data_IF_463807398086
#
_entry.id   IF_463807398086
#
_cell.length_a   1.000
_cell.length_b   1.000
_cell.length_c   1.000
_cell.angle_alpha   90.00
_cell.angle_beta   90.00
_cell.angle_gamma   90.00
#
_symmetry.space_group_name_H-M   'P 1'
#
loop_
_entity.id
_entity.type
_entity.pdbx_description
1 polymer ?
#
# COMPACT_ATOMS: atom_id res chain seq x y z
N UNK A 1 14.24 -20.94 -28.87
CA UNK A 1 13.94 -20.23 -27.85
C UNK A 1 14.93 -19.96 -26.52
N UNK A 2 15.98 -19.41 -26.08
CA UNK A 2 16.66 -19.90 -25.23
C UNK A 2 15.95 -19.50 -24.23
N UNK A 3 16.53 -20.77 -23.21
CA UNK A 3 15.80 -20.98 -21.97
C UNK A 3 15.30 -19.42 -20.90
N UNK A 4 16.56 -18.81 -21.21
CA UNK A 4 17.24 -17.20 -20.73
C UNK A 4 16.12 -16.53 -20.85
N UNK A 5 14.97 -16.22 -22.10
CA UNK A 5 14.52 -15.45 -22.71
C UNK A 5 12.74 -15.79 -22.02
N UNK A 6 12.85 -15.48 -20.73
CA UNK A 6 11.65 -15.76 -19.72
C UNK A 6 10.46 -14.57 -20.24
N UNK A 7 10.81 -13.31 -20.06
CA UNK A 7 10.37 -11.83 -20.39
C UNK A 7 10.05 -11.78 -21.97
N UNK A 8 9.56 -12.57 -22.69
CA UNK A 8 9.62 -12.48 -24.48
C UNK A 8 8.65 -11.32 -24.71
N UNK A 9 8.92 -10.46 -25.73
CA UNK A 9 7.48 -9.80 -26.61
C UNK A 9 5.76 -10.23 -26.55
N UNK A 10 5.58 -11.52 -26.55
CA UNK A 10 4.56 -12.20 -26.48
C UNK A 10 4.11 -11.97 -25.28
N UNK A 11 4.84 -12.21 -24.10
CA UNK A 11 4.54 -12.36 -22.31
C UNK A 11 4.47 -10.65 -22.05
N UNK A 12 5.39 -9.90 -22.64
CA UNK A 12 5.37 -8.84 -22.15
C UNK A 12 4.14 -7.64 -22.45
N UNK A 13 3.30 -8.33 -24.06
CA UNK A 13 2.49 -7.63 -24.70
C UNK A 13 1.02 -7.91 -24.23
N UNK A 14 0.95 -9.44 -23.35
CA UNK A 14 0.09 -9.76 -22.76
C UNK A 14 -0.21 -9.10 -21.19
N UNK A 15 -1.50 -9.04 -20.96
CA UNK A 15 -2.22 -8.37 -19.96
C UNK A 15 -1.15 -8.53 -18.42
N UNK A 16 -0.85 -9.67 -18.36
CA UNK A 16 0.09 -10.70 -17.56
C UNK A 16 1.29 -10.12 -17.37
N UNK A 17 1.57 -10.32 -18.27
CA UNK A 17 3.33 -9.78 -18.45
C UNK A 17 3.34 -8.31 -18.27
N UNK A 18 2.03 -7.40 -18.98
CA UNK A 18 2.20 -6.07 -18.74
C UNK A 18 1.99 -5.11 -17.39
N UNK A 19 1.00 -6.36 -16.43
CA UNK A 19 1.18 -5.90 -15.17
C UNK A 19 2.55 -5.71 -14.18
N UNK A 20 3.37 -7.34 -14.31
CA UNK A 20 4.46 -7.58 -13.98
C UNK A 20 5.59 -6.70 -14.20
N UNK A 21 5.78 -6.46 -15.86
CA UNK A 21 6.77 -5.66 -16.27
C UNK A 21 6.63 -3.90 -15.47
N UNK A 22 5.18 -3.07 -15.28
CA UNK A 22 5.16 -2.15 -14.81
C UNK A 22 5.13 -2.13 -13.39
N UNK A 23 4.70 -3.30 -12.53
CA UNK A 23 4.86 -3.45 -11.49
C UNK A 23 6.14 -3.09 -11.08
N UNK A 24 7.10 -4.37 -11.61
CA UNK A 24 8.72 -4.42 -11.31
C UNK A 24 9.46 -2.95 -11.63
N UNK A 25 9.19 -2.38 -12.50
CA UNK A 25 9.41 -0.67 -12.52
C UNK A 25 9.23 0.46 -12.04
N UNK A 26 7.75 0.47 -11.23
CA UNK A 26 7.61 0.73 -10.18
C UNK A 26 8.15 0.34 -8.83
N UNK A 27 8.38 -0.77 -8.42
CA UNK A 27 8.62 -1.32 -7.41
C UNK A 27 10.64 -1.06 -7.56
N UNK A 28 11.16 -0.95 -8.37
CA UNK A 28 12.56 -0.70 -8.69
C UNK A 28 12.95 1.11 -8.85
N UNK A 29 11.99 1.44 -9.24
CA UNK A 29 12.43 3.45 -9.30
C UNK A 29 11.51 3.72 -8.32
N UNK A 30 10.37 3.36 -7.83
CA UNK A 30 9.93 4.81 -6.73
C UNK A 30 11.08 4.49 -5.38
N UNK A 31 11.83 3.80 -5.15
CA UNK A 31 12.38 4.03 -4.00
C UNK A 31 13.67 5.10 -4.23
N UNK A 32 13.89 5.54 -5.34
CA UNK A 32 14.88 6.88 -5.99
C UNK A 32 14.25 7.78 -5.27
N UNK A 33 15.52 8.46 -4.58
CA UNK A 33 15.11 9.92 -3.65
C UNK A 33 14.54 10.74 -4.69
N UNK A 34 14.38 10.74 -5.92
CA UNK A 34 13.72 11.59 -6.39
C UNK A 34 12.27 11.62 -7.00
N UNK A 35 12.03 10.44 -6.82
CA UNK A 35 10.61 10.11 -7.51
C UNK A 35 9.32 10.04 -5.80
N UNK A 36 10.23 10.14 -4.86
CA UNK A 36 9.54 10.16 -3.59
C UNK A 36 8.99 11.22 -3.15
N UNK A 37 8.35 12.56 -3.77
CA UNK A 37 7.46 13.29 -3.68
C UNK A 37 5.58 13.01 -4.72
N UNK A 38 6.43 12.11 -5.53
CA UNK A 38 4.96 11.79 -6.43
C UNK A 38 3.96 11.17 -6.11
N UNK A 39 2.91 11.13 -6.49
CA UNK A 39 1.61 9.82 -5.49
C UNK A 39 1.78 9.59 -6.50
N UNK A 40 2.25 7.57 -5.96
CA UNK A 40 2.34 6.47 -6.65
C UNK A 40 0.96 6.48 -7.52
N UNK A 41 0.14 6.79 -7.61
CA UNK A 41 -0.93 6.63 -8.19
C UNK A 41 -0.37 7.27 -9.68
N UNK A 42 -0.38 7.94 -10.00
CA UNK A 42 -0.03 9.04 -11.06
C UNK A 42 1.09 8.61 -11.68
N UNK A 43 1.96 8.10 -10.87
CA UNK A 43 3.84 7.67 -11.26
C UNK A 43 3.47 6.37 -11.81
N UNK A 44 2.75 5.38 -11.51
CA UNK A 44 2.48 3.99 -12.01
C UNK A 44 1.70 4.39 -13.41
N UNK A 45 0.87 5.57 -12.96
CA UNK A 45 -0.17 5.68 -14.86
C UNK A 45 0.71 6.32 -15.91
N UNK A 46 1.80 6.93 -15.48
CA UNK A 46 2.68 7.44 -16.35
C UNK A 46 3.32 6.42 -17.17
N UNK A 47 4.06 5.55 -15.95
CA UNK A 47 4.86 4.19 -15.97
C UNK A 47 3.67 3.50 -17.12
N UNK A 48 2.70 2.99 -17.18
CA UNK A 48 1.62 2.11 -17.80
C UNK A 48 1.75 2.40 -19.11
N UNK A 49 1.46 4.02 -19.43
CA UNK A 49 1.49 4.23 -20.59
C UNK A 49 2.86 4.41 -21.32
N UNK A 50 3.53 4.86 -20.73
CA UNK A 50 4.52 4.47 -21.84
C UNK A 50 4.89 3.13 -21.99
N UNK A 51 5.10 2.08 -20.87
CA UNK A 51 5.06 0.85 -21.40
C UNK A 51 3.93 -0.17 -22.44
N UNK A 52 2.99 0.30 -22.48
CA UNK A 52 1.43 0.53 -23.38
C UNK A 52 2.39 0.89 -24.97
N UNK A 53 2.73 2.14 -24.73
CA UNK A 53 3.40 2.76 -25.52
C UNK A 53 4.53 1.64 -26.50
N UNK A 54 5.56 1.89 -25.89
CA UNK A 54 6.67 1.23 -25.82
C UNK A 54 6.20 -0.72 -26.40
N UNK A 55 5.25 -1.46 -26.33
CA UNK A 55 4.86 -2.63 -26.54
C UNK A 55 3.64 -2.38 -28.53
N UNK A 56 3.45 -1.21 -27.92
CA UNK A 56 2.81 -1.00 -29.11
C UNK A 56 3.38 -0.89 -30.95
N UNK A 57 4.51 -0.02 -30.32
CA UNK A 57 5.86 0.21 -31.32
C UNK A 57 6.58 -1.10 -31.91
N UNK A 58 6.75 -1.56 -30.40
CA UNK A 58 7.78 -2.97 -31.10
C UNK A 58 6.52 -4.46 -31.74
N UNK A 59 5.40 -4.01 -31.38
CA UNK A 59 4.87 -4.88 -32.37
C UNK A 59 3.78 -4.56 -33.43
N UNK A 60 4.70 -3.12 -34.06
CA UNK A 60 4.24 -2.39 -35.60
C UNK A 60 3.25 -2.03 -35.77
N UNK A 61 2.25 -2.22 -34.87
CA UNK A 61 0.71 -1.71 -34.90
C UNK A 61 0.93 -0.04 -35.00
N UNK A 62 1.54 0.88 -35.64
CA UNK A 62 1.34 1.71 -35.61
C UNK A 62 0.36 2.67 -36.49
N UNK A 63 -0.74 2.25 -35.98
CA UNK A 63 -2.04 3.40 -36.83
C UNK A 63 -2.52 4.17 -35.44
N UNK A 64 -1.89 5.31 -35.66
CA UNK A 64 -2.57 6.51 -35.09
C UNK A 64 -4.33 6.66 -35.44
N UNK A 65 -4.67 5.89 -34.93
CA UNK A 65 -6.48 5.89 -34.83
C UNK A 65 -6.74 6.33 -33.37
N UNK A 66 -7.77 7.79 -33.15
CA UNK A 66 -8.43 7.68 -32.34
C UNK A 66 -9.05 6.98 -31.36
N UNK A 67 -9.34 5.19 -31.93
CA UNK A 67 -9.69 4.25 -31.16
C UNK A 67 -8.33 3.60 -30.44
N UNK A 68 -6.95 3.88 -30.84
CA UNK A 68 -5.68 3.11 -30.20
C UNK A 68 -5.36 3.93 -28.97
N UNK A 69 -5.73 5.33 -29.27
CA UNK A 69 -5.45 6.01 -27.89
C UNK A 69 -6.12 5.59 -26.80
N UNK A 70 -7.73 5.45 -27.12
CA UNK A 70 -8.76 5.73 -26.11
C UNK A 70 -8.35 3.98 -25.75
N UNK A 71 -8.05 3.39 -26.16
CA UNK A 71 -7.86 1.87 -25.84
C UNK A 71 -6.64 1.70 -25.09
N UNK A 72 -5.53 2.75 -25.66
CA UNK A 72 -4.26 2.71 -24.48
C UNK A 72 -4.55 3.39 -23.33
N UNK A 73 -5.51 4.28 -23.18
CA UNK A 73 -5.92 4.84 -22.01
C UNK A 73 -6.49 4.13 -21.34
N UNK A 74 -7.99 3.73 -21.39
CA UNK A 74 -8.62 2.56 -20.59
C UNK A 74 -7.68 1.77 -20.20
N UNK A 75 -6.91 0.95 -21.23
CA UNK A 75 -5.98 -0.22 -20.58
C UNK A 75 -5.12 0.38 -19.48
N UNK A 76 -4.55 1.54 -19.62
CA UNK A 76 -3.49 2.02 -18.33
C UNK A 76 -4.12 2.41 -16.98
N UNK A 77 -5.91 3.05 -17.63
CA UNK A 77 -6.18 3.00 -15.99
C UNK A 77 -6.58 1.67 -15.49
N UNK A 78 -6.55 0.42 -16.53
CA UNK A 78 -6.89 -1.12 -15.60
C UNK A 78 -6.11 -1.40 -15.14
N UNK A 79 -4.77 -1.40 -15.77
CA UNK A 79 -3.27 -1.54 -15.20
C UNK A 79 -3.03 -0.58 -13.61
N UNK A 80 -3.21 0.29 -13.79
CA UNK A 80 -3.04 1.51 -12.42
C UNK A 80 -4.64 1.02 -11.59
N UNK A 81 -5.47 1.01 -11.54
CA UNK A 81 -6.62 0.51 -10.74
C UNK A 81 -6.26 -0.76 -9.94
N UNK A 82 -5.72 -1.81 -10.74
CA UNK A 82 -5.39 -3.23 -10.45
C UNK A 82 -4.14 -2.77 -9.21
N UNK A 83 -2.93 -2.46 -9.85
CA UNK A 83 -1.72 -2.27 -8.76
C UNK A 83 -1.96 -1.17 -7.67
N UNK A 84 -2.49 -0.10 -8.20
CA UNK A 84 -2.90 0.70 -6.99
C UNK A 84 -4.23 0.84 -6.37
N UNK A 85 -5.55 0.18 -6.64
CA UNK A 85 -6.23 -0.65 -6.04
C UNK A 85 -5.90 -1.43 -4.88
N UNK A 86 -5.11 -2.58 -5.06
CA UNK A 86 -4.85 -3.07 -4.22
C UNK A 86 -3.89 -1.85 -2.73
N UNK A 87 -2.97 -1.03 -3.04
CA UNK A 87 -2.44 -0.23 -2.04
C UNK A 87 -3.57 0.84 -0.85
N UNK A 88 -4.73 1.14 -1.87
CA UNK A 88 -5.83 1.70 -0.80
C UNK A 88 -6.58 0.80 0.14
N UNK A 89 -6.85 -0.40 -0.10
CA UNK A 89 -6.96 -1.29 0.26
C UNK A 89 -6.50 -1.67 1.43
N UNK A 90 -5.40 -1.85 0.95
CA UNK A 90 -4.28 -2.51 2.16
C UNK A 90 -3.84 -1.56 3.45
N UNK A 91 -3.99 0.07 2.90
CA UNK A 91 -3.72 1.19 3.77
C UNK A 91 -4.66 1.06 4.44
N UNK A 92 -5.78 1.06 3.97
CA UNK A 92 -7.33 1.24 5.17
C UNK A 92 -6.96 -0.14 6.11
N UNK A 93 -7.20 -1.23 5.59
CA UNK A 93 -6.80 -2.23 6.38
C UNK A 93 -5.45 -2.09 7.60
N UNK A 94 -4.26 -1.59 7.35
CA UNK A 94 -3.36 -1.13 7.93
C UNK A 94 -3.38 -0.21 8.95
N UNK A 95 -4.17 0.78 8.53
CA UNK A 95 -5.10 1.62 9.43
C UNK A 95 -5.74 1.22 10.75
N UNK A 96 -6.74 0.42 9.91
CA UNK A 96 -7.72 -0.24 11.32
C UNK A 96 -7.21 -0.93 11.98
N UNK A 97 -6.29 -1.74 11.87
CA UNK A 97 -5.47 -2.42 12.54
C UNK A 97 -4.37 -1.78 13.60
N UNK A 98 -3.50 -0.69 13.18
CA UNK A 98 -2.93 0.02 14.49
C UNK A 98 -3.88 1.05 14.78
N UNK A 99 -5.04 1.35 14.54
CA UNK A 99 -6.50 1.81 15.60
C UNK A 99 -6.69 0.86 16.73
N UNK A 100 -6.88 -0.83 16.13
CA UNK A 100 -7.38 -1.56 17.14
C UNK A 100 -5.99 -1.48 17.83
N UNK A 101 -4.81 -2.29 17.59
CA UNK A 101 -3.63 -1.77 18.59
C UNK A 101 -3.90 -0.90 19.60
N UNK A 102 -3.65 0.70 18.63
CA UNK A 102 -3.64 1.50 19.78
C UNK A 102 -4.59 1.32 20.84
N UNK A 103 -6.27 1.35 20.52
CA UNK A 103 -7.34 0.92 21.16
C UNK A 103 -6.56 0.42 22.60
N UNK A 104 -5.89 -0.84 22.36
CA UNK A 104 -5.99 -2.14 23.30
C UNK A 104 -5.03 -1.40 24.16
N UNK A 105 -3.66 -1.16 23.44
CA UNK A 105 -2.50 -0.61 24.33
C UNK A 105 -3.39 0.83 25.22
N UNK A 106 -4.33 1.30 25.34
CA UNK A 106 -4.68 2.39 25.74
C UNK A 106 -5.88 1.80 26.56
N UNK A 107 -6.68 0.98 26.66
CA UNK A 107 -7.36 -0.08 27.66
C UNK A 107 -6.64 -0.98 28.81
N UNK A 108 -5.41 -1.27 27.95
CA UNK A 108 -4.69 -2.08 28.93
C UNK A 108 -3.71 -0.98 30.14
N UNK A 109 -3.77 -0.01 29.75
CA UNK A 109 -2.57 1.25 30.56
C UNK A 109 -4.02 1.71 31.56
N UNK A 110 -4.94 1.98 30.78
CA UNK A 110 -6.55 2.44 31.96
C UNK A 110 -7.28 1.61 32.73
N UNK A 111 -6.64 0.56 32.46
CA UNK A 111 -7.16 -0.61 33.99
C UNK A 111 -6.04 -1.04 34.74
N UNK A 112 -4.58 -0.52 34.29
CA UNK A 112 -3.52 -0.62 35.20
C UNK A 112 -3.53 0.58 36.19
N UNK A 113 -4.10 1.60 35.81
CA UNK A 113 -3.96 3.22 36.90
C UNK A 113 -5.31 2.72 37.68
N UNK A 114 -6.47 2.59 37.63
CA UNK A 114 -7.60 2.19 38.68
C UNK A 114 -7.21 0.79 39.14
N UNK A 115 -6.39 -0.19 38.80
CA UNK A 115 -5.99 -0.44 39.79
C UNK A 115 -4.87 -1.21 41.04
N UNK A 116 -4.33 0.81 40.56
CA UNK A 116 -2.98 0.43 41.38
C UNK A 116 -4.03 2.01 42.30
N UNK A 117 -4.61 2.92 41.57
CA UNK A 117 -5.47 3.61 42.10
C UNK A 117 -6.32 2.95 43.50
N UNK A 118 -6.88 2.29 43.07
CA UNK A 118 -8.08 0.98 44.67
C UNK A 118 -6.72 0.91 45.18
N UNK A 119 -5.72 0.04 44.99
CA UNK A 119 -4.93 -0.40 45.85
C UNK A 119 -4.14 0.49 46.41
N UNK A 120 -3.88 2.09 46.25
CA UNK A 120 -4.15 3.13 47.02
C UNK A 120 -4.77 3.72 48.32
N UNK A 121 -5.91 3.42 47.75
CA UNK A 121 -6.46 4.23 48.93
C UNK A 121 -7.71 2.65 49.64
N UNK A 122 -7.30 1.63 49.20
CA UNK A 122 -7.36 0.61 50.66
C UNK A 122 -5.91 0.52 51.49
N UNK A 123 -4.60 0.91 51.20
CA UNK A 123 -3.89 1.09 52.43
C UNK A 123 -3.97 2.83 53.07
N UNK A 124 -4.96 3.38 52.82
CA UNK A 124 -5.08 4.39 53.63
C UNK A 124 -6.12 4.60 54.63
N UNK A 125 -7.04 3.70 53.85
CA UNK A 125 -8.07 3.17 55.06
C UNK A 125 -7.54 2.71 56.38
N UNK A 126 -6.53 1.25 56.12
CA UNK A 126 -6.00 1.08 57.31
C UNK A 126 -5.34 1.71 57.91
N UNK A 127 -4.61 2.47 57.58
CA UNK A 127 -3.28 3.62 58.56
C UNK A 127 -4.34 4.61 59.42
N UNK A 128 -5.29 4.92 58.93
CA UNK A 128 -6.22 5.80 59.73
C UNK A 128 -7.06 5.29 60.65
N UNK A 129 -7.47 4.03 60.78
CA UNK A 129 -7.98 2.84 61.49
C UNK A 129 -7.22 2.43 62.59
N UNK A 130 -5.83 2.65 62.40
CA UNK A 130 -4.69 1.40 63.31
C UNK A 130 -4.78 3.04 64.55
N UNK A 131 -4.42 4.69 63.68
CA UNK A 131 -4.12 5.40 65.00
C UNK A 131 -5.54 6.21 65.54
N UNK A 132 -6.55 5.80 64.99
CA UNK A 132 -7.68 6.17 65.86
C UNK A 132 -8.03 5.21 67.10
N UNK A 133 -6.77 4.16 67.50
CA UNK A 133 -7.35 3.08 68.33
C UNK A 133 -6.59 3.50 69.53
N UNK A 134 -5.40 4.28 69.43
CA UNK A 134 -4.30 3.84 70.65
C UNK A 134 -4.28 5.45 71.43
#
# INVERSE_FOLDING_TARGET
>A
MEITDFLTQNFLSSFTGTLVAVELIVFTTKDFPLIKKIPTKLYTFILAVAHLVIVKTTTGSIEMSVECYYRLFINALVIVLILCGGYDTIMEKFKSIKDITGNLISEANDNEKNKSNTSNEEQKQIEDKNEANK
#
